data_IF_163040696670
#
_entry.id   IF_163040696670
#
_cell.length_a   1.000
_cell.length_b   1.000
_cell.length_c   1.000
_cell.angle_alpha   90.00
_cell.angle_beta   90.00
_cell.angle_gamma   90.00
#
_symmetry.space_group_name_H-M   'P 1'
#
loop_
_entity.id
_entity.type
_entity.pdbx_description
1 polymer ?
#
# COMPACT_ATOMS: atom_id res chain seq x y z
N UNK A 1 -11.45 56.23 -17.67
CA UNK A 1 -11.16 55.84 -17.02
C UNK A 1 -11.27 53.83 -17.62
N UNK A 2 -10.55 53.39 -17.59
CA UNK A 2 -10.86 51.87 -18.41
C UNK A 2 -8.99 50.98 -18.62
N UNK A 3 -9.09 50.86 -17.25
CA UNK A 3 -7.64 49.77 -17.77
C UNK A 3 -7.48 48.89 -16.20
N UNK A 4 -9.02 48.23 -16.32
CA UNK A 4 -9.03 47.30 -14.66
C UNK A 4 -9.50 46.06 -15.48
N UNK A 5 -9.62 45.63 -16.38
CA UNK A 5 -10.49 44.32 -16.97
C UNK A 5 -9.44 43.32 -17.59
N UNK A 6 -8.31 43.78 -17.51
CA UNK A 6 -7.54 42.81 -18.43
C UNK A 6 -6.39 42.00 -17.61
N UNK A 7 -5.81 42.21 -16.49
CA UNK A 7 -5.51 41.53 -15.44
C UNK A 7 -6.62 40.57 -14.14
N UNK A 8 -7.87 40.77 -14.76
CA UNK A 8 -8.99 39.70 -13.90
C UNK A 8 -9.07 38.53 -14.67
N UNK A 9 -8.19 38.23 -16.05
CA UNK A 9 -8.76 37.55 -17.05
C UNK A 9 -7.27 36.56 -16.69
N UNK A 10 -6.04 37.43 -16.74
CA UNK A 10 -4.79 36.58 -16.28
C UNK A 10 -5.11 35.86 -14.93
N UNK A 11 -5.49 36.58 -14.26
CA UNK A 11 -5.34 35.75 -13.00
C UNK A 11 -6.16 34.80 -12.75
N UNK A 12 -7.55 34.19 -13.64
CA UNK A 12 -8.41 33.32 -13.59
C UNK A 12 -7.48 32.47 -14.32
N UNK A 13 -6.88 32.69 -15.78
CA UNK A 13 -6.34 31.73 -16.37
C UNK A 13 -5.14 30.72 -15.66
N UNK A 14 -4.62 31.80 -15.08
CA UNK A 14 -3.66 30.97 -13.89
C UNK A 14 -3.92 30.13 -12.75
N UNK A 15 -4.86 30.65 -12.29
CA UNK A 15 -5.76 30.18 -11.53
C UNK A 15 -6.19 28.52 -11.86
N UNK A 16 -6.83 28.88 -13.13
CA UNK A 16 -7.25 27.47 -13.97
C UNK A 16 -6.11 26.47 -14.22
N UNK A 17 -5.14 27.19 -14.53
CA UNK A 17 -4.05 26.45 -15.39
C UNK A 17 -3.42 25.80 -14.18
N UNK A 18 -3.36 26.23 -12.86
CA UNK A 18 -2.74 25.80 -11.12
C UNK A 18 -3.58 24.60 -10.66
N UNK A 19 -4.68 24.48 -11.52
CA UNK A 19 -5.82 23.35 -10.83
C UNK A 19 -5.23 22.12 -11.83
N UNK A 20 -5.25 22.65 -13.12
CA UNK A 20 -5.27 21.48 -13.51
C UNK A 20 -3.81 20.75 -13.60
N UNK A 21 -2.74 21.48 -13.10
CA UNK A 21 -1.20 21.04 -12.78
C UNK A 21 -1.67 20.46 -11.67
N UNK A 22 -2.68 20.48 -10.80
CA UNK A 22 -2.85 19.77 -9.36
C UNK A 22 -3.70 18.79 -9.70
N UNK A 23 -4.29 18.45 -10.68
CA UNK A 23 -5.35 17.41 -11.11
C UNK A 23 -4.12 16.52 -11.71
N UNK A 24 -3.16 16.89 -12.43
CA UNK A 24 -2.36 15.94 -12.99
C UNK A 24 -1.04 15.45 -12.18
N UNK A 25 -1.28 16.06 -10.83
CA UNK A 25 -0.19 15.50 -10.01
C UNK A 25 -0.43 14.80 -9.33
N UNK A 26 -1.58 13.95 -9.29
CA UNK A 26 -2.29 12.64 -8.59
C UNK A 26 -2.05 11.24 -9.25
N UNK A 27 -0.48 10.98 -9.66
CA UNK A 27 -0.19 9.53 -9.81
C UNK A 27 -0.24 8.97 -8.63
N UNK A 28 -1.45 8.06 -9.18
CA UNK A 28 -1.48 6.85 -8.39
C UNK A 28 -0.46 5.55 -8.50
N UNK A 29 0.48 5.62 -7.76
CA UNK A 29 1.23 4.56 -6.92
C UNK A 29 0.55 3.10 -7.20
N UNK A 30 0.22 2.32 -8.41
CA UNK A 30 -0.30 1.08 -8.11
C UNK A 30 0.61 0.38 -7.09
N UNK A 31 -0.26 -0.77 -6.11
CA UNK A 31 0.57 -1.54 -5.51
C UNK A 31 1.14 -2.58 -6.40
N UNK A 32 2.35 -2.83 -6.46
CA UNK A 32 3.07 -3.84 -7.15
C UNK A 32 2.42 -5.08 -6.35
N UNK A 33 2.01 -5.80 -6.98
CA UNK A 33 1.14 -7.57 -6.84
C UNK A 33 2.74 -8.30 -7.21
N UNK A 34 3.16 -9.49 -5.99
CA UNK A 34 4.04 -10.70 -6.82
C UNK A 34 3.44 -11.69 -6.22
N UNK A 35 3.34 -12.69 -7.20
CA UNK A 35 3.02 -14.14 -7.22
C UNK A 35 3.38 -14.90 -6.02
N UNK A 36 3.09 -15.45 -5.00
CA UNK A 36 3.60 -16.17 -4.25
C UNK A 36 4.32 -17.73 -4.64
N UNK A 37 5.53 -17.99 -5.03
CA UNK A 37 5.68 -19.59 -4.96
C UNK A 37 5.80 -20.55 -4.63
N UNK A 38 6.27 -20.55 -3.13
CA UNK A 38 6.21 -21.36 -2.40
C UNK A 38 6.28 -20.60 -0.32
N UNK A 39 6.11 -21.12 0.15
CA UNK A 39 5.93 -20.65 1.87
C UNK A 39 6.58 -21.40 2.24
N UNK A 40 7.85 -21.30 2.91
CA UNK A 40 8.16 -21.99 3.65
C UNK A 40 8.41 -21.03 5.37
N UNK A 41 8.46 -22.34 6.66
CA UNK A 41 8.12 -21.36 7.97
C UNK A 41 9.09 -22.24 8.61
N UNK A 42 10.26 -21.34 9.27
CA UNK A 42 11.18 -21.75 9.93
C UNK A 42 11.26 -21.43 11.44
N UNK A 43 11.53 -21.57 12.42
CA UNK A 43 12.26 -20.85 13.88
C UNK A 43 10.68 -20.93 14.52
N UNK A 44 9.63 -21.72 14.17
CA UNK A 44 8.76 -22.40 15.06
C UNK A 44 9.42 -23.29 16.26
N UNK A 45 8.89 -23.19 17.74
CA UNK A 45 8.95 -24.35 18.73
C UNK A 45 7.75 -24.19 18.94
N UNK A 46 6.57 -23.67 19.35
CA UNK A 46 4.98 -23.71 19.96
C UNK A 46 4.37 -23.44 19.51
N UNK A 47 4.21 -23.12 18.32
CA UNK A 47 3.09 -23.16 17.26
C UNK A 47 3.34 -24.07 16.30
N UNK A 48 1.78 -24.39 15.78
CA UNK A 48 2.20 -25.36 14.95
C UNK A 48 2.29 -24.85 13.36
N UNK A 49 3.13 -25.28 12.78
CA UNK A 49 3.47 -24.94 11.09
C UNK A 49 1.97 -24.38 10.67
N UNK A 50 0.97 -25.19 10.48
CA UNK A 50 -0.06 -25.00 10.34
C UNK A 50 -0.98 -24.05 10.12
N UNK A 51 -0.97 -23.59 11.72
CA UNK A 51 -1.62 -22.43 12.55
C UNK A 51 -0.89 -21.03 12.16
N UNK A 52 0.34 -21.03 12.17
CA UNK A 52 1.02 -20.16 11.06
C UNK A 52 0.97 -19.90 10.00
N UNK A 53 0.64 -20.80 8.86
CA UNK A 53 0.21 -20.61 7.12
C UNK A 53 -1.28 -19.96 7.03
N UNK A 54 -2.04 -20.53 8.29
CA UNK A 54 -3.31 -20.59 8.11
C UNK A 54 -3.62 -18.95 8.77
N UNK A 55 -2.79 -18.43 9.64
CA UNK A 55 -3.11 -17.12 9.92
C UNK A 55 -2.59 -16.33 9.02
N UNK A 56 -1.51 -16.30 9.01
CA UNK A 56 -0.26 -15.48 8.25
C UNK A 56 -1.56 -14.96 6.69
N UNK A 57 -2.18 -15.75 6.29
CA UNK A 57 -3.06 -15.81 4.95
C UNK A 57 -2.36 -15.26 3.57
N UNK A 58 -0.99 -15.76 3.48
CA UNK A 58 -0.07 -16.47 2.82
C UNK A 58 0.10 -17.64 2.13
N UNK A 59 -0.14 -17.81 0.77
CA UNK A 59 -0.10 -19.10 0.34
C UNK A 59 0.47 -19.15 -0.93
N UNK A 60 0.91 -20.24 -1.77
CA UNK A 60 1.27 -20.69 -2.67
C UNK A 60 0.51 -20.09 -3.31
N UNK A 61 0.60 -19.59 -5.02
CA UNK A 61 -0.70 -19.01 -6.20
C UNK A 61 -1.48 -18.00 -6.09
N UNK A 62 -0.82 -17.14 -4.75
CA UNK A 62 -1.80 -16.18 -4.35
C UNK A 62 -0.78 -14.98 -5.03
N UNK A 63 -1.80 -13.59 -5.63
CA UNK A 63 -1.06 -12.80 -5.61
C UNK A 63 -0.75 -11.54 -4.25
N UNK A 64 -0.38 -10.88 -3.90
CA UNK A 64 -0.34 -10.43 -2.61
C UNK A 64 0.62 -8.57 -3.03
N UNK A 65 0.39 -7.72 -2.27
CA UNK A 65 1.20 -6.80 -2.18
C UNK A 65 1.77 -6.53 -0.95
N UNK A 66 2.52 -5.18 -0.88
CA UNK A 66 3.32 -4.86 0.54
C UNK A 66 2.08 -4.72 1.52
N UNK A 67 1.24 -4.48 1.66
CA UNK A 67 0.23 -4.66 2.38
C UNK A 67 -0.35 -5.59 2.76
N UNK A 68 -0.37 -6.79 2.12
CA UNK A 68 -0.64 -7.94 2.03
C UNK A 68 0.51 -8.52 3.23
N UNK A 69 1.31 -8.42 2.96
CA UNK A 69 2.64 -9.01 3.94
C UNK A 69 2.62 -8.32 5.01
N UNK A 70 2.55 -6.58 4.97
CA UNK A 70 2.02 -6.10 6.69
C UNK A 70 1.11 -6.83 7.58
N UNK A 71 0.34 -6.95 6.80
CA UNK A 71 -1.14 -7.64 6.95
C UNK A 71 -0.73 -9.21 7.68
N UNK A 72 -0.06 -9.90 7.10
CA UNK A 72 0.30 -11.00 7.56
C UNK A 72 1.24 -11.10 9.15
N UNK A 73 1.85 -10.52 8.85
CA UNK A 73 2.84 -10.01 10.26
C UNK A 73 1.75 -9.89 11.66
N UNK A 74 0.84 -8.79 11.28
CA UNK A 74 -0.11 -8.45 12.12
C UNK A 74 -1.03 -9.60 12.75
N UNK A 75 -1.28 -9.98 11.84
CA UNK A 75 -2.54 -11.46 12.07
C UNK A 75 -1.54 -12.42 13.19
N UNK A 76 0.18 -12.55 12.74
CA UNK A 76 1.07 -13.23 14.06
C UNK A 76 0.87 -12.90 15.09
N UNK A 77 1.03 -11.37 15.08
CA UNK A 77 1.67 -11.05 16.10
C UNK A 77 -0.04 -10.61 16.86
N UNK A 78 -0.85 -10.98 16.73
CA UNK A 78 -2.27 -10.65 17.31
C UNK A 78 -2.71 -12.19 17.78
N UNK A 79 -1.82 -12.96 17.55
CA UNK A 79 -2.12 -14.20 18.49
C UNK A 79 -0.91 -14.12 19.54
N UNK A 80 -0.23 -13.61 19.76
CA UNK A 80 0.87 -12.96 21.04
C UNK A 80 1.50 -14.78 21.37
N UNK A 81 2.14 -15.35 20.83
CA UNK A 81 2.72 -16.60 20.57
C UNK A 81 3.99 -15.99 20.26
N UNK A 82 4.35 -15.20 19.65
CA UNK A 82 5.78 -14.83 18.70
C UNK A 82 6.58 -13.72 19.86
N UNK A 83 7.93 -13.73 19.89
CA UNK A 83 9.07 -12.40 20.12
C UNK A 83 9.31 -12.01 18.99
N UNK A 84 9.43 -12.36 17.99
CA UNK A 84 9.84 -12.08 16.42
C UNK A 84 9.23 -12.76 15.67
N UNK A 85 9.33 -11.46 14.24
CA UNK A 85 8.32 -12.04 13.03
C UNK A 85 9.49 -11.06 11.86
N UNK A 86 9.72 -12.25 10.65
CA UNK A 86 10.02 -11.60 9.86
C UNK A 86 9.25 -12.35 8.64
N UNK A 87 9.33 -11.84 7.23
CA UNK A 87 8.71 -12.57 6.20
C UNK A 87 9.41 -12.17 5.07
#
# INVERSE_FOLDING_TARGET
MIFKNKDLNMNRFLFLFFLIVLFLANGYSQPRKITIHSVKIEGNIKADTSIIHLNSGLSKGKQVSQDDIQKAVKNLWALKLFSDIKI
#
